data_IF_591497808364
#
_entry.id   IF_591497808364
#
_cell.length_a   1.000
_cell.length_b   1.000
_cell.length_c   1.000
_cell.angle_alpha   90.00
_cell.angle_beta   90.00
_cell.angle_gamma   90.00
#
_symmetry.space_group_name_H-M   'P 1'
#
loop_
_entity.id
_entity.type
_entity.pdbx_description
1 polymer ?
#
# COMPACT_ATOMS: atom_id res chain seq x y z
N UNK A 1 20.53 -10.04 73.11
CA UNK A 1 19.72 -11.01 71.81
C UNK A 1 19.47 -10.95 70.81
N UNK A 2 20.84 -11.63 69.85
CA UNK A 2 21.33 -11.30 68.43
C UNK A 2 20.41 -11.77 67.63
N UNK A 3 19.69 -10.98 66.88
CA UNK A 3 18.95 -11.91 65.34
C UNK A 3 20.16 -11.16 64.64
N UNK A 4 21.00 -12.67 63.65
CA UNK A 4 21.68 -12.83 62.83
C UNK A 4 20.51 -13.15 61.62
N UNK A 5 21.33 -11.66 60.31
CA UNK A 5 20.40 -11.92 59.25
C UNK A 5 21.41 -12.71 58.17
N UNK A 6 20.47 -13.80 58.20
CA UNK A 6 20.79 -14.69 56.57
C UNK A 6 21.12 -13.64 55.70
N UNK A 7 21.99 -13.66 55.08
CA UNK A 7 22.36 -13.21 53.53
C UNK A 7 22.40 -14.64 52.99
N UNK A 8 21.04 -14.28 51.96
CA UNK A 8 21.16 -15.43 51.13
C UNK A 8 22.35 -15.02 49.85
N UNK A 9 23.21 -15.86 49.92
CA UNK A 9 23.82 -15.62 48.31
C UNK A 9 23.12 -16.22 47.28
N UNK A 10 23.68 -15.02 46.13
CA UNK A 10 23.01 -15.57 44.61
C UNK A 10 23.43 -16.90 44.42
N UNK A 11 22.64 -18.07 44.06
CA UNK A 11 23.18 -19.20 43.44
C UNK A 11 23.99 -19.26 42.25
N UNK A 12 25.30 -19.64 42.17
CA UNK A 12 25.90 -19.23 41.09
C UNK A 12 25.04 -20.22 39.62
N UNK A 13 24.62 -21.42 40.01
CA UNK A 13 24.17 -22.26 39.13
C UNK A 13 22.79 -21.68 37.76
N UNK A 14 22.17 -20.63 38.41
CA UNK A 14 21.54 -20.59 37.03
C UNK A 14 21.43 -19.25 36.26
N UNK A 15 22.49 -18.58 36.80
CA UNK A 15 23.24 -17.33 35.77
C UNK A 15 24.42 -17.90 34.54
N UNK A 16 24.55 -19.48 34.58
CA UNK A 16 25.67 -19.98 34.18
C UNK A 16 24.68 -20.70 32.81
N UNK A 17 23.53 -21.01 32.88
CA UNK A 17 22.69 -21.92 32.19
C UNK A 17 21.78 -21.09 31.24
N UNK A 18 21.80 -19.71 31.48
CA UNK A 18 20.82 -18.38 31.30
C UNK A 18 21.97 -17.86 30.06
N UNK A 19 23.42 -17.73 30.28
CA UNK A 19 24.29 -16.99 29.54
C UNK A 19 24.34 -17.58 28.71
N UNK A 20 24.26 -19.16 28.96
CA UNK A 20 24.97 -20.18 27.73
C UNK A 20 23.88 -20.34 26.87
N UNK A 21 22.19 -20.14 27.28
CA UNK A 21 21.28 -20.23 26.23
C UNK A 21 21.27 -19.12 25.32
N UNK A 22 21.64 -17.60 25.60
CA UNK A 22 21.08 -16.12 24.82
C UNK A 22 22.58 -16.53 24.05
N UNK A 23 23.28 -17.02 24.34
CA UNK A 23 24.83 -17.16 23.74
C UNK A 23 24.76 -18.12 22.21
N UNK A 24 24.38 -19.12 22.69
CA UNK A 24 23.88 -20.15 21.38
C UNK A 24 22.68 -19.85 20.75
N UNK A 25 21.79 -19.04 21.40
CA UNK A 25 20.68 -18.37 20.53
C UNK A 25 21.17 -17.75 19.65
N UNK A 26 22.04 -16.30 19.96
CA UNK A 26 23.09 -15.97 19.00
C UNK A 26 23.57 -16.27 18.01
N UNK A 27 24.22 -17.08 18.27
CA UNK A 27 25.03 -17.55 17.37
C UNK A 27 24.10 -18.70 16.44
N UNK A 28 22.67 -19.09 16.62
CA UNK A 28 21.82 -19.72 15.96
C UNK A 28 21.53 -18.66 14.83
N UNK A 29 21.12 -17.34 15.30
CA UNK A 29 20.27 -16.17 14.85
C UNK A 29 21.63 -15.76 13.75
N UNK A 30 22.73 -15.70 14.13
CA UNK A 30 23.95 -15.51 13.04
C UNK A 30 24.55 -16.33 12.08
N UNK A 31 24.19 -17.78 12.14
CA UNK A 31 24.04 -18.46 10.80
C UNK A 31 22.46 -18.56 10.37
N UNK A 32 21.34 -18.33 10.64
CA UNK A 32 20.05 -17.76 10.19
C UNK A 32 20.31 -16.49 9.04
N UNK A 33 20.99 -15.17 9.76
CA UNK A 33 21.39 -14.56 9.02
C UNK A 33 21.42 -14.47 7.68
N UNK A 34 22.95 -15.23 7.94
CA UNK A 34 24.35 -15.86 6.67
C UNK A 34 23.12 -16.76 5.74
N UNK A 35 22.08 -17.80 6.03
CA UNK A 35 21.30 -18.51 5.64
C UNK A 35 20.58 -17.61 4.58
N UNK A 36 20.05 -16.67 5.35
CA UNK A 36 18.68 -15.69 4.29
C UNK A 36 19.57 -14.64 3.42
N UNK A 37 21.12 -14.03 4.00
CA UNK A 37 21.73 -13.18 2.90
C UNK A 37 21.91 -14.14 1.48
N UNK A 38 22.55 -15.48 1.87
CA UNK A 38 23.05 -16.16 0.30
C UNK A 38 21.17 -16.58 -0.35
N UNK A 39 20.57 -16.38 0.45
CA UNK A 39 19.34 -17.34 -0.19
C UNK A 39 18.52 -15.66 -1.12
N UNK A 40 18.79 -14.40 -0.43
CA UNK A 40 18.01 -13.37 -1.02
C UNK A 40 19.07 -12.87 -1.94
N UNK A 41 20.16 -13.68 -2.25
CA UNK A 41 20.93 -12.89 -3.18
C UNK A 41 20.54 -12.80 -4.52
N UNK A 42 20.00 -13.64 -4.93
CA UNK A 42 19.42 -13.81 -6.39
C UNK A 42 17.82 -14.11 -6.39
N UNK A 43 17.77 -13.24 -5.45
CA UNK A 43 16.02 -12.96 -5.31
C UNK A 43 16.23 -11.24 -5.15
N UNK A 44 14.66 -11.19 -6.01
CA UNK A 44 14.51 -9.51 -5.83
C UNK A 44 13.56 -9.47 -4.84
N UNK A 45 13.49 -9.12 -3.48
CA UNK A 45 12.77 -8.81 -2.36
C UNK A 45 12.02 -7.35 -2.79
N UNK A 46 11.02 -7.22 -2.59
CA UNK A 46 10.46 -6.02 -3.16
C UNK A 46 9.67 -5.91 -1.59
N UNK A 47 9.52 -5.00 -0.92
CA UNK A 47 8.90 -4.54 0.69
C UNK A 47 7.67 -3.42 -0.01
N UNK A 48 6.70 -3.83 0.66
CA UNK A 48 6.45 -4.51 1.99
C UNK A 48 6.01 -6.10 1.32
N UNK A 49 6.37 -6.68 2.36
CA UNK A 49 6.20 -8.45 1.74
C UNK A 49 5.08 -8.60 2.74
N UNK A 50 4.33 -9.68 2.28
CA UNK A 50 3.01 -9.70 2.99
C UNK A 50 2.87 -11.13 4.09
N UNK A 51 2.80 -11.35 5.11
CA UNK A 51 2.89 -12.72 5.73
C UNK A 51 2.87 -13.99 4.97
N UNK A 52 2.44 -14.13 3.81
CA UNK A 52 1.90 -14.65 2.86
C UNK A 52 3.35 -14.86 2.35
N UNK A 53 3.83 -14.38 1.69
CA UNK A 53 5.01 -13.90 0.87
C UNK A 53 6.02 -14.23 1.93
N UNK A 54 6.20 -13.82 3.01
CA UNK A 54 7.54 -14.11 3.74
C UNK A 54 7.43 -15.95 3.76
N UNK A 55 6.12 -16.22 4.47
CA UNK A 55 6.32 -17.52 4.95
C UNK A 55 6.55 -18.59 4.07
N UNK A 56 5.53 -17.98 2.60
CA UNK A 56 6.45 -18.98 1.14
C UNK A 56 8.03 -19.09 0.91
N UNK A 57 8.33 -17.88 1.40
CA UNK A 57 10.12 -17.77 1.55
C UNK A 57 10.57 -18.62 2.42
N UNK A 58 10.15 -18.72 3.68
CA UNK A 58 10.75 -19.49 4.91
C UNK A 58 10.59 -20.74 4.45
N UNK A 59 9.36 -21.60 3.91
CA UNK A 59 9.10 -22.62 3.67
C UNK A 59 10.47 -23.06 2.10
N UNK A 60 10.79 -22.52 1.63
CA UNK A 60 11.59 -22.73 0.47
C UNK A 60 13.42 -22.82 1.14
N UNK A 61 13.65 -21.78 2.23
CA UNK A 61 14.82 -21.83 3.18
C UNK A 61 14.50 -23.59 3.52
N UNK A 62 13.22 -23.68 4.32
CA UNK A 62 12.90 -24.94 5.13
C UNK A 62 13.32 -25.89 4.29
N UNK A 63 13.40 -26.03 3.32
CA UNK A 63 13.41 -27.49 2.02
C UNK A 63 14.74 -27.16 2.10
N UNK A 64 15.77 -26.88 1.86
CA UNK A 64 17.32 -26.58 2.20
C UNK A 64 18.32 -26.91 3.85
N UNK A 65 16.94 -26.77 4.57
CA UNK A 65 17.71 -27.06 5.73
C UNK A 65 16.79 -27.03 6.89
N UNK A 66 16.65 -27.52 8.38
CA UNK A 66 15.86 -28.08 8.90
C UNK A 66 16.01 -26.83 9.93
N UNK A 67 14.80 -25.95 10.02
CA UNK A 67 14.14 -24.85 10.88
C UNK A 67 13.38 -25.29 12.03
N UNK A 68 13.27 -24.81 13.37
CA UNK A 68 12.78 -24.51 14.15
C UNK A 68 11.56 -23.79 13.88
N UNK A 69 10.46 -24.06 14.60
CA UNK A 69 9.04 -22.73 14.72
C UNK A 69 9.81 -21.64 15.02
N UNK A 70 10.71 -21.49 15.92
CA UNK A 70 10.99 -20.38 16.02
C UNK A 70 12.30 -19.94 15.09
N UNK A 71 13.04 -20.40 14.33
CA UNK A 71 13.96 -20.35 13.47
C UNK A 71 12.96 -19.55 12.12
N UNK A 72 11.78 -20.01 11.89
CA UNK A 72 11.22 -19.88 11.14
C UNK A 72 10.71 -18.40 11.18
N UNK A 73 10.30 -17.94 12.06
CA UNK A 73 9.67 -16.63 12.76
C UNK A 73 11.13 -15.89 12.42
N UNK A 74 12.37 -16.33 12.67
CA UNK A 74 13.52 -15.05 12.86
C UNK A 74 13.71 -15.06 11.61
N UNK A 75 13.81 -16.26 10.58
CA UNK A 75 13.97 -16.20 9.24
C UNK A 75 12.87 -15.06 8.37
N UNK A 76 11.50 -15.15 8.80
CA UNK A 76 10.88 -14.13 8.49
C UNK A 76 11.20 -12.30 8.76
N UNK A 77 11.41 -12.35 10.02
CA UNK A 77 12.46 -11.67 10.42
C UNK A 77 13.36 -10.74 9.36
N UNK A 78 14.49 -11.44 8.91
CA UNK A 78 15.37 -11.49 8.47
C UNK A 78 14.78 -11.38 6.83
N UNK A 79 14.22 -12.14 7.06
CA UNK A 79 13.94 -11.62 4.99
C UNK A 79 13.24 -10.43 5.01
N UNK A 80 12.68 -10.11 5.85
CA UNK A 80 11.51 -8.60 5.89
C UNK A 80 12.99 -7.20 5.81
N UNK A 81 13.81 -7.68 6.81
CA UNK A 81 15.08 -6.64 7.14
C UNK A 81 15.64 -6.52 6.31
N UNK A 82 15.94 -7.44 5.22
CA UNK A 82 16.63 -7.84 4.11
C UNK A 82 16.07 -6.97 3.00
N UNK A 83 14.93 -7.13 2.33
CA UNK A 83 13.61 -6.44 1.70
C UNK A 83 14.17 -4.89 1.69
N UNK A 84 13.65 -4.05 3.13
CA UNK A 84 13.70 -3.19 3.28
C UNK A 84 15.02 -2.07 3.86
N UNK A 85 16.07 -3.21 3.65
CA UNK A 85 17.74 -2.49 3.87
C UNK A 85 18.13 -1.51 2.82
N UNK A 86 17.65 -1.86 2.06
CA UNK A 86 18.41 -0.45 0.78
C UNK A 86 17.19 0.76 1.17
N UNK A 87 15.74 0.81 0.59
CA UNK A 87 14.86 1.44 1.35
C UNK A 87 15.21 2.44 2.57
N UNK A 88 15.23 2.00 3.78
CA UNK A 88 15.74 2.50 5.13
C UNK A 88 17.11 3.25 4.67
N UNK A 89 18.46 2.69 4.21
CA UNK A 89 19.91 3.13 4.19
C UNK A 89 19.52 4.62 3.18
N UNK A 90 18.46 4.55 2.57
CA UNK A 90 18.07 6.18 2.20
C UNK A 90 17.56 6.99 3.18
N UNK A 91 16.57 6.90 3.77
CA UNK A 91 15.65 7.30 4.82
C UNK A 91 17.08 8.55 5.58
N UNK A 92 16.50 9.64 5.96
CA UNK A 92 17.62 10.66 6.65
C UNK A 92 17.12 9.82 8.09
N UNK A 93 18.45 10.71 9.12
CA UNK A 93 18.69 10.44 10.30
C UNK A 93 17.23 10.86 11.22
N UNK A 94 17.33 11.68 10.74
CA UNK A 94 16.20 12.80 11.47
C UNK A 94 14.46 12.59 11.19
N UNK A 95 14.58 11.79 10.31
CA UNK A 95 13.04 11.08 9.95
C UNK A 95 13.19 9.58 9.80
N UNK A 96 13.81 8.89 11.21
CA UNK A 96 13.92 7.82 11.98
C UNK A 96 13.19 7.77 12.77
N UNK A 97 12.86 6.63 13.29
CA UNK A 97 12.38 5.97 15.06
C UNK A 97 12.92 4.91 15.24
N UNK A 98 13.73 5.36 16.36
CA UNK A 98 14.48 4.26 16.87
C UNK A 98 12.97 3.81 18.33
N UNK A 99 13.15 2.38 18.05
CA UNK A 99 11.51 1.81 19.03
C UNK A 99 12.44 0.87 20.05
N UNK A 100 12.37 0.83 21.11
CA UNK A 100 13.07 0.06 22.43
C UNK A 100 12.32 -0.31 23.39
N UNK A 101 12.22 -1.65 23.11
CA UNK A 101 11.22 -1.98 24.45
C UNK A 101 11.48 -1.59 26.08
N UNK A 102 10.58 -1.20 26.83
CA UNK A 102 10.94 -1.28 28.14
C UNK A 102 11.32 -2.60 29.21
N UNK A 103 11.21 -3.19 28.38
CA UNK A 103 11.57 -4.75 29.61
C UNK A 103 13.29 -5.24 29.46
N UNK A 104 13.93 -4.14 28.43
CA UNK A 104 15.27 -3.94 28.84
C UNK A 104 16.04 -3.73 29.96
N UNK A 105 15.15 -2.88 30.49
CA UNK A 105 15.59 -2.40 31.89
C UNK A 105 15.87 -3.04 33.16
N UNK A 106 16.46 -2.49 33.79
CA UNK A 106 17.11 -3.25 35.32
C UNK A 106 15.95 -3.28 35.20
N UNK A 107 15.11 -3.88 36.13
CA UNK A 107 13.16 -3.74 36.83
C UNK A 107 13.71 -3.66 37.97
N UNK A 108 14.58 -3.61 38.93
CA UNK A 108 15.46 -3.34 39.97
C UNK A 108 15.92 -1.98 40.11
N UNK A 109 17.20 -1.88 39.76
CA UNK A 109 17.77 -0.13 40.05
C UNK A 109 17.71 0.67 38.62
N UNK A 110 16.27 0.12 38.13
CA UNK A 110 16.22 2.06 37.17
C UNK A 110 15.17 2.93 37.60
N UNK A 111 16.00 3.87 37.57
CA UNK A 111 15.33 5.14 38.43
C UNK A 111 14.49 5.86 37.64
N UNK A 112 14.46 5.57 36.47
CA UNK A 112 13.74 6.17 35.48
C UNK A 112 12.34 6.25 35.64
N UNK A 113 11.57 7.17 35.25
CA UNK A 113 10.11 7.62 35.42
C UNK A 113 9.39 6.74 33.95
N UNK A 114 8.34 6.44 34.15
CA UNK A 114 7.49 6.33 32.75
C UNK A 114 5.99 7.13 33.00
N UNK A 115 5.65 7.83 31.60
CA UNK A 115 4.77 9.10 31.47
C UNK A 115 4.07 8.39 30.53
N UNK A 116 2.75 9.08 29.79
CA UNK A 116 2.14 8.48 28.45
C UNK A 116 2.76 7.97 27.19
N UNK A 117 3.76 8.06 27.22
CA UNK A 117 4.66 7.70 26.23
C UNK A 117 5.67 6.41 26.04
N UNK A 118 5.93 6.20 27.27
CA UNK A 118 6.97 5.31 27.79
C UNK A 118 7.94 5.75 28.99
N UNK A 119 9.05 5.13 28.34
CA UNK A 119 10.15 5.02 29.94
C UNK A 119 10.99 6.74 29.57
N UNK A 120 10.81 7.14 30.52
CA UNK A 120 11.95 8.87 30.51
C UNK A 120 13.37 8.32 31.10
N UNK A 121 14.15 7.50 30.23
CA UNK A 121 15.78 6.99 30.78
C UNK A 121 16.26 8.05 31.12
N UNK A 122 17.10 7.70 32.30
CA UNK A 122 18.00 8.90 32.76
C UNK A 122 19.53 8.27 32.54
N UNK A 123 19.67 7.68 31.34
CA UNK A 123 21.32 7.24 30.71
C UNK A 123 21.89 6.43 31.89
N UNK A 124 21.43 5.60 32.91
CA UNK A 124 21.89 5.45 34.52
C UNK A 124 23.57 4.64 34.18
N UNK A 125 23.86 3.63 32.97
CA UNK A 125 24.39 3.00 32.88
C UNK A 125 24.01 1.21 33.44
N UNK A 126 22.89 1.30 34.02
CA UNK A 126 22.64 -0.34 34.07
C UNK A 126 21.69 -1.29 33.29
N UNK A 127 21.54 -0.89 32.56
CA UNK A 127 20.91 -1.17 30.57
C UNK A 127 21.63 -0.84 29.56
N UNK A 128 21.85 -1.48 28.64
CA UNK A 128 21.66 -0.72 27.12
C UNK A 128 20.79 0.26 26.79
N UNK A 129 19.74 0.63 26.90
CA UNK A 129 18.88 1.48 26.18
C UNK A 129 19.16 2.86 26.46
N UNK A 130 20.10 3.39 28.04
CA UNK A 130 20.56 4.79 27.78
C UNK A 130 21.47 4.96 26.88
N UNK A 131 22.35 4.23 26.78
CA UNK A 131 23.90 3.94 25.87
C UNK A 131 23.10 4.16 24.08
N UNK A 132 22.04 3.33 23.83
CA UNK A 132 21.21 3.13 22.54
C UNK A 132 20.75 4.26 22.13
N UNK A 133 19.42 5.00 22.87
CA UNK A 133 18.95 5.81 23.72
C UNK A 133 20.45 7.21 23.15
N UNK A 134 21.42 7.43 23.67
CA UNK A 134 22.27 8.26 23.37
C UNK A 134 22.96 7.99 21.94
N UNK A 135 23.29 7.06 21.33
CA UNK A 135 24.16 7.01 20.09
C UNK A 135 22.72 7.45 18.84
N UNK A 136 21.41 6.94 19.12
CA UNK A 136 20.72 7.12 18.16
C UNK A 136 20.24 8.58 17.56
N UNK A 137 20.17 9.66 19.11
CA UNK A 137 20.33 11.16 19.42
C UNK A 137 20.89 11.73 18.90
N UNK A 138 22.11 11.49 19.06
CA UNK A 138 23.46 11.99 18.41
C UNK A 138 23.26 12.12 16.51
N UNK A 139 22.70 11.12 16.18
CA UNK A 139 23.01 10.62 14.69
C UNK A 139 21.14 11.40 14.41
N UNK A 140 20.79 11.81 15.13
CA UNK A 140 19.02 13.05 14.84
C UNK A 140 17.91 12.14 14.93
N UNK A 141 17.68 10.46 14.81
CA UNK A 141 16.53 9.72 15.78
C UNK A 141 15.92 10.61 16.58
N UNK A 142 14.53 10.23 16.29
CA UNK A 142 13.40 10.27 17.48
C UNK A 142 13.48 8.86 17.97
N UNK A 143 13.91 9.08 19.78
CA UNK A 143 13.74 7.48 20.30
C UNK A 143 12.31 7.57 21.14
N UNK A 144 11.97 6.52 20.99
CA UNK A 144 10.80 5.83 21.96
C UNK A 144 11.40 4.73 22.89
N UNK A 145 10.88 4.48 23.93
CA UNK A 145 11.45 3.43 24.44
C UNK A 145 10.00 2.78 25.53
N UNK A 146 9.08 2.20 25.12
CA UNK A 146 7.81 1.42 24.89
C UNK A 146 7.39 0.93 25.27
N UNK A 147 6.26 0.30 25.72
CA UNK A 147 5.38 -1.27 25.50
C UNK A 147 4.41 -0.50 24.88
N UNK A 148 4.31 -1.62 23.47
CA UNK A 148 3.01 -1.64 22.28
C UNK A 148 3.43 -0.61 21.20
N UNK A 149 2.38 -0.33 20.31
CA UNK A 149 2.66 -0.14 19.23
C UNK A 149 1.66 1.50 18.63
N UNK A 150 1.31 1.56 19.72
CA UNK A 150 0.23 2.85 19.38
C UNK A 150 1.13 3.87 19.13
N UNK A 151 1.63 4.65 20.11
CA UNK A 151 2.25 5.75 19.91
C UNK A 151 3.43 5.70 18.47
N UNK A 152 3.78 4.61 18.02
CA UNK A 152 4.40 4.38 16.48
C UNK A 152 3.49 4.74 15.80
N UNK A 153 2.19 4.12 15.76
CA UNK A 153 1.30 4.42 14.64
C UNK A 153 0.46 5.63 14.62
N UNK A 154 0.63 6.65 15.96
CA UNK A 154 0.37 7.98 15.64
C UNK A 154 1.41 8.62 14.97
N UNK A 155 2.54 8.58 15.17
CA UNK A 155 4.11 9.18 14.70
C UNK A 155 3.93 9.43 13.06
N UNK A 156 3.58 7.65 12.29
CA UNK A 156 3.62 7.15 10.96
C UNK A 156 2.45 8.04 10.90
N UNK A 157 1.21 8.07 11.02
CA UNK A 157 0.29 8.66 10.66
C UNK A 157 0.09 10.22 10.68
N UNK A 158 0.58 11.05 11.16
CA UNK A 158 1.21 12.61 11.24
C UNK A 158 2.30 12.56 10.75
N UNK A 159 2.98 11.78 9.87
CA UNK A 159 4.14 11.44 9.22
C UNK A 159 5.56 12.35 9.54
N UNK A 160 5.64 12.44 10.76
CA UNK A 160 6.70 12.89 11.87
C UNK A 160 8.11 12.06 11.45
N UNK A 161 7.69 10.44 10.94
CA UNK A 161 8.75 9.48 10.53
C UNK A 161 8.23 9.17 9.64
N UNK A 162 9.64 8.31 8.92
CA UNK A 162 10.07 7.77 7.51
C UNK A 162 10.30 6.32 7.49
N UNK A 163 10.87 5.85 8.55
CA UNK A 163 11.59 4.48 9.09
C UNK A 163 11.08 4.13 10.51
N UNK A 164 11.14 2.86 10.14
CA UNK A 164 11.42 2.53 11.84
C UNK A 164 12.29 1.40 12.12
N UNK A 165 12.72 1.43 13.07
CA UNK A 165 13.93 0.50 13.44
C UNK A 165 13.59 0.26 14.92
N UNK A 166 13.57 -1.23 15.11
CA UNK A 166 13.44 -1.22 16.80
C UNK A 166 13.91 -2.95 17.31
N UNK A 167 13.68 -2.87 18.67
CA UNK A 167 13.43 -4.35 19.32
C UNK A 167 12.18 -4.65 19.85
N UNK A 168 11.91 -5.98 19.85
CA UNK A 168 11.06 -6.30 20.33
C UNK A 168 10.73 -8.04 20.63
N UNK A 169 9.99 -9.09 21.53
CA UNK A 169 10.08 -10.15 21.51
C UNK A 169 8.59 -10.68 19.95
N UNK A 170 9.39 -11.45 19.99
CA UNK A 170 8.79 -12.75 18.95
C UNK A 170 7.29 -12.79 18.47
N UNK A 171 6.56 -12.55 19.51
CA UNK A 171 4.72 -12.48 19.91
C UNK A 171 4.56 -11.12 19.20
N UNK A 172 5.21 -9.94 19.97
CA UNK A 172 4.75 -8.75 19.44
C UNK A 172 4.95 -8.14 18.01
N UNK A 173 6.53 -9.03 17.45
CA UNK A 173 6.79 -8.66 15.68
C UNK A 173 5.69 -9.22 15.29
N UNK A 174 5.25 -10.25 15.45
CA UNK A 174 3.87 -11.11 15.26
C UNK A 174 2.66 -10.34 14.78
N UNK A 175 2.72 -9.79 15.97
CA UNK A 175 0.94 -9.12 16.09
C UNK A 175 1.22 -7.40 15.19
N UNK A 176 2.54 -7.03 15.50
CA UNK A 176 2.56 -5.32 15.13
C UNK A 176 3.19 -5.72 13.69
N UNK A 177 3.02 -6.98 12.47
CA UNK A 177 3.78 -7.09 10.93
C UNK A 177 2.44 -6.59 10.16
N UNK A 178 1.35 -6.93 10.76
CA UNK A 178 0.08 -6.60 9.73
C UNK A 178 0.20 -5.43 9.15
N UNK A 179 -0.20 -4.75 10.28
CA UNK A 179 -0.21 -3.31 9.96
C UNK A 179 1.21 -2.43 9.75
N UNK A 180 2.29 -2.59 9.87
CA UNK A 180 3.70 -2.29 9.51
C UNK A 180 3.11 -2.34 8.02
N UNK A 181 2.94 -3.73 7.61
CA UNK A 181 3.06 -4.33 5.68
C UNK A 181 1.57 -3.34 5.23
N UNK A 182 0.44 -3.24 5.77
CA UNK A 182 -0.29 -2.25 5.26
C UNK A 182 -0.34 -0.70 4.94
N UNK A 183 0.86 -0.54 5.79
CA UNK A 183 1.07 1.06 5.99
C UNK A 183 2.39 1.28 4.97
N UNK A 184 3.02 0.13 4.23
CA UNK A 184 4.47 0.11 3.58
C UNK A 184 5.52 0.88 4.03
N UNK A 185 5.02 1.21 5.58
CA UNK A 185 6.40 1.50 6.54
C UNK A 185 7.55 1.17 6.74
N UNK A 186 8.67 1.70 5.74
CA UNK A 186 10.02 0.92 6.30
C UNK A 186 10.29 0.27 7.92
N UNK A 187 10.62 -0.81 8.03
CA UNK A 187 10.66 -1.01 8.96
C UNK A 187 11.63 -2.38 8.97
N UNK A 188 12.51 -2.03 10.14
CA UNK A 188 13.36 -3.12 10.50
C UNK A 188 13.20 -3.28 11.80
N UNK A 189 13.30 -4.75 12.31
CA UNK A 189 13.13 -5.31 13.92
C UNK A 189 13.98 -6.38 14.46
N UNK A 190 14.14 -6.43 15.47
CA UNK A 190 15.88 -7.38 15.86
C UNK A 190 14.96 -8.06 16.94
N UNK A 191 14.72 -9.35 17.36
CA UNK A 191 13.99 -10.13 17.92
C UNK A 191 15.07 -10.12 19.31
N UNK A 192 14.13 -10.10 20.49
CA UNK A 192 14.71 -10.57 21.56
C UNK A 192 15.98 -11.84 22.04
N UNK A 193 16.64 -11.72 22.11
CA UNK A 193 17.31 -13.25 22.65
C UNK A 193 16.86 -14.09 24.04
N UNK A 194 16.48 -13.03 24.58
CA UNK A 194 15.41 -13.64 25.93
C UNK A 194 14.08 -12.84 26.15
N UNK A 195 13.20 -14.33 26.16
CA UNK A 195 11.95 -13.67 26.01
C UNK A 195 11.23 -13.08 27.28
N UNK A 196 10.16 -12.64 27.92
CA UNK A 196 10.03 -11.91 28.77
C UNK A 196 9.38 -10.76 28.96
N UNK A 197 8.95 -10.34 29.96
CA UNK A 197 8.44 -8.61 30.35
C UNK A 197 9.44 -7.73 31.10
N UNK A 198 10.51 -8.47 31.57
CA UNK A 198 11.61 -7.96 32.84
C UNK A 198 12.70 -8.57 32.45
N UNK A 199 13.73 -7.86 32.55
CA UNK A 199 15.14 -8.11 32.87
C UNK A 199 15.57 -9.22 31.22
N UNK A 200 14.71 -8.61 30.20
CA UNK A 200 15.11 -9.54 28.83
C UNK A 200 16.68 -9.01 27.88
N UNK A 201 17.42 -9.30 27.13
CA UNK A 201 17.96 -9.44 26.23
C UNK A 201 17.96 -9.14 24.97
N UNK A 202 18.78 -8.60 24.38
CA UNK A 202 19.22 -8.39 23.01
C UNK A 202 20.51 -8.47 22.43
N UNK A 203 20.23 -8.45 21.23
CA UNK A 203 21.71 -8.37 20.55
C UNK A 203 22.08 -6.90 19.41
N UNK A 204 22.50 -6.40 21.01
CA UNK A 204 23.12 -4.94 20.70
C UNK A 204 23.46 -4.68 19.18
N UNK A 205 24.62 -5.68 19.10
CA UNK A 205 25.36 -4.95 17.96
C UNK A 205 24.83 -5.00 16.58
N UNK A 206 23.70 -6.43 16.77
CA UNK A 206 22.91 -6.62 15.23
C UNK A 206 21.50 -5.28 15.30
N UNK A 207 21.15 -4.93 15.95
CA UNK A 207 20.41 -3.30 16.32
C UNK A 207 21.65 -2.13 15.37
N UNK A 208 22.79 -2.45 16.38
CA UNK A 208 23.33 -1.44 15.75
C UNK A 208 24.00 -1.17 14.13
N UNK A 209 23.85 -2.31 13.70
CA UNK A 209 24.42 -2.28 11.66
C UNK A 209 22.89 -1.59 11.70
N UNK A 210 22.05 -1.93 11.80
CA UNK A 210 20.52 -0.82 11.35
C UNK A 210 20.81 0.54 12.17
N UNK A 211 21.03 0.85 13.14
CA UNK A 211 21.08 2.50 13.59
C UNK A 211 22.01 3.03 12.62
N UNK A 212 23.13 2.79 12.62
CA UNK A 212 23.80 2.85 11.56
C UNK A 212 23.99 3.03 10.16
N UNK A 213 23.12 2.11 9.64
CA UNK A 213 23.05 1.64 8.08
C UNK A 213 22.64 3.28 7.48
N UNK A 214 23.05 3.80 6.55
CA UNK A 214 23.48 4.92 5.89
C UNK A 214 23.78 4.89 4.64
N UNK A 215 22.83 5.62 3.21
CA UNK A 215 23.16 5.92 2.04
C UNK A 215 24.13 6.73 1.85
N UNK A 216 25.21 6.70 0.82
CA UNK A 216 26.08 7.95 0.45
C UNK A 216 25.29 8.74 0.13
N UNK A 217 24.27 8.44 -0.56
CA UNK A 217 22.88 9.74 -0.96
C UNK A 217 21.65 9.48 -0.58
N UNK A 218 21.70 10.10 0.80
CA UNK A 218 20.51 9.55 1.72
C UNK A 218 19.01 10.73 0.74
N UNK A 219 18.19 9.92 0.41
CA UNK A 219 17.16 10.59 0.00
C UNK A 219 16.16 10.64 0.19
N UNK A 220 15.27 11.81 0.82
CA UNK A 220 14.05 12.19 1.26
C UNK A 220 12.90 11.77 0.65
N UNK A 221 11.81 10.66 -0.23
CA UNK A 221 11.02 10.53 -1.02
C UNK A 221 9.82 11.60 -0.67
N UNK A 222 9.78 12.31 -1.61
CA UNK A 222 8.21 12.89 -1.76
C UNK A 222 7.17 12.97 -0.89
N UNK A 223 6.90 13.26 0.40
CA UNK A 223 5.56 12.64 0.62
C UNK A 223 4.42 13.78 0.18
N UNK A 224 3.07 13.08 -0.25
CA UNK A 224 1.81 13.40 -0.60
C UNK A 224 1.04 13.56 0.29
N UNK A 225 0.47 14.48 0.59
CA UNK A 225 -0.49 14.48 1.90
C UNK A 225 -1.80 14.40 1.01
N UNK A 226 -2.18 12.71 0.80
CA UNK A 226 -3.18 12.33 -0.07
C UNK A 226 -4.91 12.98 0.63
N UNK A 227 -4.80 13.10 1.58
CA UNK A 227 -6.51 14.26 1.84
C UNK A 227 -6.44 15.40 1.36
N UNK A 228 -5.12 15.93 1.43
CA UNK A 228 -5.05 17.12 0.98
C UNK A 228 -5.37 17.16 -0.62
N UNK A 229 -4.79 16.42 -1.43
CA UNK A 229 -4.36 16.11 -2.82
C UNK A 229 -5.87 15.82 -3.04
N UNK A 230 -6.94 14.66 -2.40
CA UNK A 230 -8.01 14.35 -2.90
C UNK A 230 -8.89 15.46 -2.77
N UNK A 231 -8.81 16.53 -1.47
CA UNK A 231 -10.10 17.49 -0.99
C UNK A 231 -9.29 18.87 -3.27
N UNK A 232 -8.43 18.97 -2.85
CA UNK A 232 -7.86 19.73 -4.44
C UNK A 232 -8.49 19.31 -5.32
N UNK A 233 -8.21 18.29 -6.14
CA UNK A 233 -9.08 17.14 -7.14
C UNK A 233 -10.34 17.43 -6.93
N UNK A 234 -10.64 17.41 -6.04
CA UNK A 234 -12.51 17.35 -5.92
C UNK A 234 -12.69 18.81 -6.31
N UNK A 235 -12.45 19.84 -5.66
CA UNK A 235 -12.29 21.09 -5.93
C UNK A 235 -12.22 21.54 -7.77
N UNK A 236 -11.26 20.75 -8.44
CA UNK A 236 -11.88 20.56 -9.98
C UNK A 236 -13.16 20.22 -10.71
N UNK A 237 -13.68 19.64 -10.20
CA UNK A 237 -15.21 19.17 -10.07
C UNK A 237 -16.15 19.90 -9.77
N UNK A 238 -15.86 21.14 -9.03
CA UNK A 238 -17.26 21.93 -8.52
C UNK A 238 -17.31 22.28 -9.70
N UNK A 239 -18.95 22.70 -9.56
CA UNK A 239 -19.89 22.86 -10.47
C UNK A 239 -19.27 24.13 -11.16
N UNK A 240 -18.68 25.40 -11.03
CA UNK A 240 -18.40 26.77 -11.70
C UNK A 240 -17.55 26.42 -12.40
N UNK A 241 -16.28 25.32 -12.13
CA UNK A 241 -15.10 25.09 -13.26
C UNK A 241 -15.66 24.17 -13.78
N UNK A 242 -16.31 22.98 -13.97
CA UNK A 242 -16.54 22.21 -14.65
C UNK A 242 -17.81 22.90 -15.65
N UNK A 243 -18.70 24.11 -15.84
CA UNK A 243 -19.45 24.92 -16.43
C UNK A 243 -18.57 25.49 -17.42
N UNK A 244 -17.69 26.21 -16.82
CA UNK A 244 -16.54 27.36 -17.62
C UNK A 244 -15.63 26.02 -19.25
N UNK A 245 -15.47 25.03 -19.10
CA UNK A 245 -14.55 24.28 -19.33
C UNK A 245 -15.96 22.83 -20.59
N UNK A 246 -17.30 22.42 -20.04
CA UNK A 246 -17.47 21.60 -20.39
C UNK A 246 -18.98 22.00 -21.36
N UNK A 247 -19.60 23.05 -20.51
CA UNK A 247 -20.99 23.48 -20.87
C UNK A 247 -20.99 25.21 -22.09
N UNK A 248 -20.31 24.50 -23.43
CA UNK A 248 -19.63 25.64 -24.45
C UNK A 248 -20.89 25.98 -24.99
N UNK A 249 -21.96 25.16 -25.72
CA UNK A 249 -22.92 25.59 -26.08
C UNK A 249 -24.60 25.62 -26.03
N UNK A 250 -24.47 25.19 -24.32
CA UNK A 250 -25.42 25.47 -23.76
C UNK A 250 -26.71 24.76 -23.86
N UNK A 251 -26.61 23.67 -24.93
CA UNK A 251 -27.26 22.17 -24.94
C UNK A 251 -27.46 21.41 -24.05
N UNK A 252 -28.61 20.93 -23.96
CA UNK A 252 -29.23 20.17 -23.35
C UNK A 252 -28.67 19.17 -22.63
N UNK A 253 -28.28 18.70 -23.90
CA UNK A 253 -27.08 17.38 -23.60
C UNK A 253 -25.69 17.43 -22.61
N UNK A 254 -25.30 18.39 -23.04
CA UNK A 254 -24.30 19.39 -22.33
C UNK A 254 -24.81 19.46 -20.73
N UNK A 255 -25.97 20.15 -20.45
CA UNK A 255 -25.93 20.11 -18.83
C UNK A 255 -26.16 18.94 -17.86
N UNK A 256 -26.58 17.88 -18.83
CA UNK A 256 -27.01 16.36 -18.67
C UNK A 256 -25.49 16.03 -18.43
N UNK A 257 -24.42 15.65 -19.26
CA UNK A 257 -23.35 15.66 -19.01
C UNK A 257 -22.44 16.03 -17.98
N UNK A 258 -22.55 17.58 -17.89
CA UNK A 258 -21.92 18.42 -16.71
C UNK A 258 -22.65 17.71 -15.17
N UNK A 259 -24.41 17.64 -15.11
CA UNK A 259 -24.58 17.21 -13.60
C UNK A 259 -24.07 15.75 -13.78
N UNK A 260 -23.84 14.49 -14.56
CA UNK A 260 -23.77 13.52 -14.55
C UNK A 260 -21.87 13.72 -13.69
N UNK A 261 -20.99 14.26 -14.37
CA UNK A 261 -19.75 14.19 -14.41
C UNK A 261 -19.36 15.03 -12.66
N UNK A 262 -20.39 15.86 -12.82
CA UNK A 262 -20.20 16.65 -11.15
C UNK A 262 -20.49 15.96 -10.07
N UNK A 263 -21.73 14.70 -10.43
CA UNK A 263 -21.98 13.77 -9.42
C UNK A 263 -21.08 13.29 -8.43
N UNK A 264 -20.79 13.07 -7.42
CA UNK A 264 -20.20 13.07 -5.99
C UNK A 264 -19.56 11.37 -6.80
N UNK A 265 -18.34 11.21 -6.10
CA UNK A 265 -17.61 9.91 -6.37
C UNK A 265 -15.94 10.09 -5.91
N UNK A 266 -15.22 8.88 -5.51
CA UNK A 266 -13.85 9.32 -4.74
C UNK A 266 -13.03 9.40 -5.39
N UNK A 267 -13.07 9.94 -7.11
CA UNK A 267 -12.56 10.39 -7.91
C UNK A 267 -10.89 9.78 -7.81
N UNK A 268 -10.69 8.32 -7.78
CA UNK A 268 -9.44 8.05 -7.51
C UNK A 268 -8.34 7.69 -8.82
N UNK A 269 -9.27 7.76 -9.88
CA UNK A 269 -8.57 7.95 -11.43
C UNK A 269 -7.47 9.73 -11.67
N UNK A 270 -8.34 10.31 -11.68
CA UNK A 270 -8.03 11.64 -11.47
C UNK A 270 -7.04 11.90 -10.49
N UNK A 271 -7.27 11.53 -9.12
CA UNK A 271 -6.25 11.30 -8.08
C UNK A 271 -5.13 10.71 -8.16
N UNK A 272 -4.89 9.48 -9.03
CA UNK A 272 -3.72 9.01 -9.42
C UNK A 272 -2.55 9.67 -10.18
N UNK A 273 -3.37 10.25 -11.04
CA UNK A 273 -2.88 10.95 -12.23
C UNK A 273 -1.93 11.98 -11.82
N UNK A 274 -2.58 13.32 -10.81
CA UNK A 274 -2.32 13.75 -9.87
C UNK A 274 -1.00 13.51 -8.92
N UNK A 275 -1.15 12.46 -8.20
CA UNK A 275 -0.19 11.88 -7.51
C UNK A 275 0.73 11.45 -7.71
N UNK A 276 1.32 10.78 -9.21
CA UNK A 276 1.87 10.45 -9.97
C UNK A 276 2.76 11.39 -10.05
N UNK A 277 2.03 13.01 -11.14
CA UNK A 277 2.71 13.47 -11.52
C UNK A 277 3.35 14.76 -10.20
N UNK A 278 2.78 14.95 -8.83
CA UNK A 278 3.25 15.38 -7.57
C UNK A 278 4.61 14.67 -7.49
N UNK A 279 4.77 13.39 -7.33
CA UNK A 279 5.96 12.03 -6.97
C UNK A 279 6.80 12.87 -8.18
N UNK A 280 6.58 12.79 -9.48
CA UNK A 280 7.59 12.98 -10.26
C UNK A 280 8.06 14.08 -10.50
N UNK A 281 7.49 15.37 -9.78
CA UNK A 281 7.90 16.33 -10.03
C UNK A 281 8.39 17.09 -8.77
N UNK A 282 8.34 16.12 -7.82
CA UNK A 282 8.64 16.84 -6.49
C UNK A 282 7.82 18.54 -5.92
N UNK A 283 7.30 18.75 -6.42
CA UNK A 283 6.10 20.22 -6.48
C UNK A 283 5.02 19.66 -5.65
N UNK A 284 4.72 20.29 -4.46
CA UNK A 284 3.59 20.35 -4.08
C UNK A 284 2.36 21.27 -4.44
N UNK A 285 2.47 22.26 -5.51
CA UNK A 285 1.84 23.00 -6.11
C UNK A 285 1.81 22.95 -7.40
N UNK A 286 0.49 21.85 -8.13
CA UNK A 286 0.27 21.60 -8.76
C UNK A 286 -1.52 22.02 -9.85
N UNK A 287 -1.96 22.84 -8.29
CA UNK A 287 -2.83 23.54 -8.53
C UNK A 287 -3.43 25.17 -10.18
N UNK A 288 -2.02 25.31 -10.22
CA UNK A 288 -2.15 25.93 -12.05
C UNK A 288 -1.52 24.87 -13.07
N UNK A 289 -1.45 23.73 -12.72
CA UNK A 289 -1.09 23.06 -13.96
C UNK A 289 -2.51 22.62 -14.93
N UNK A 290 -2.48 23.82 -15.65
CA UNK A 290 -3.95 23.63 -17.26
C UNK A 290 -3.83 21.96 -17.52
N UNK A 291 -2.64 21.74 -17.97
CA UNK A 291 -2.35 20.14 -18.85
C UNK A 291 -2.50 19.20 -17.97
N UNK A 292 -2.14 18.91 -16.84
CA UNK A 292 -2.62 18.50 -15.49
C UNK A 292 -4.22 18.07 -15.18
N UNK A 293 -4.44 19.21 -14.95
CA UNK A 293 -6.07 19.35 -14.77
C UNK A 293 -7.09 18.78 -15.98
N UNK A 294 -6.79 19.28 -17.03
CA UNK A 294 -6.98 18.55 -18.63
C UNK A 294 -7.29 17.15 -18.25
N UNK A 295 -6.17 16.74 -17.97
CA UNK A 295 -6.20 15.59 -18.07
C UNK A 295 -6.81 14.56 -16.92
N UNK A 296 -6.83 15.19 -16.39
CA UNK A 296 -8.02 14.63 -14.72
C UNK A 296 -9.09 15.08 -15.58
N UNK A 297 -9.65 15.75 -15.91
CA UNK A 297 -10.89 15.77 -16.23
C UNK A 297 -11.18 14.99 -17.86
N UNK A 298 -10.19 14.77 -18.78
CA UNK A 298 -10.06 13.74 -19.34
C UNK A 298 -10.15 12.47 -18.47
N UNK A 299 -9.95 12.02 -17.74
CA UNK A 299 -9.96 10.50 -17.52
C UNK A 299 -11.27 10.49 -16.42
N UNK A 300 -11.73 11.49 -16.25
CA UNK A 300 -13.27 11.48 -15.59
C UNK A 300 -14.14 11.36 -16.11
N UNK A 301 -14.36 12.10 -17.36
CA UNK A 301 -15.05 11.87 -18.55
C UNK A 301 -15.36 10.56 -19.16
N UNK A 302 -14.16 10.01 -19.55
CA UNK A 302 -14.08 8.47 -20.25
C UNK A 302 -14.43 7.79 -19.09
N UNK A 303 -14.14 7.77 -17.69
CA UNK A 303 -14.84 7.05 -16.58
C UNK A 303 -16.34 7.20 -15.99
N UNK A 304 -17.05 8.19 -16.16
CA UNK A 304 -18.18 8.77 -16.29
C UNK A 304 -19.11 8.50 -17.67
N UNK A 305 -18.56 8.34 -18.49
CA UNK A 305 -18.90 7.73 -19.82
C UNK A 305 -19.08 6.04 -20.24
N UNK A 306 -18.59 5.59 -19.64
CA UNK A 306 -18.11 4.27 -19.29
C UNK A 306 -18.94 3.72 -18.41
N UNK A 307 -19.36 4.37 -17.40
CA UNK A 307 -20.51 3.88 -16.49
C UNK A 307 -21.96 4.20 -16.95
N UNK A 308 -22.30 5.12 -18.02
CA UNK A 308 -23.37 5.53 -18.86
C UNK A 308 -23.60 3.88 -19.38
N UNK A 309 -22.72 3.42 -20.21
CA UNK A 309 -23.15 2.62 -21.00
C UNK A 309 -22.75 1.19 -19.88
N UNK A 310 -22.49 0.83 -19.02
CA UNK A 310 -22.84 -0.39 -18.21
C UNK A 310 -23.89 -0.40 -17.61
N UNK A 311 -24.18 1.17 -17.08
CA UNK A 311 -25.78 1.08 -16.91
C UNK A 311 -27.00 0.67 -17.90
N UNK A 312 -26.49 1.02 -19.16
CA UNK A 312 -27.15 0.55 -19.83
C UNK A 312 -26.96 -0.90 -20.65
N UNK A 313 -26.10 -1.22 -20.41
CA UNK A 313 -25.41 -2.88 -20.60
C UNK A 313 -26.34 -3.85 -19.52
N UNK A 314 -26.48 -3.61 -18.19
CA UNK A 314 -26.84 -3.88 -16.98
C UNK A 314 -28.18 -4.06 -17.10
N UNK A 315 -29.10 -2.86 -18.06
CA UNK A 315 -30.26 -2.75 -16.97
C UNK A 315 -30.20 -1.99 -15.50
N UNK A 316 -29.20 -1.28 -15.31
CA UNK A 316 -29.15 -0.79 -14.24
C UNK A 316 -30.27 0.18 -13.57
N UNK A 317 -30.75 0.04 -13.16
CA UNK A 317 -31.78 1.50 -12.28
C UNK A 317 -31.42 2.40 -11.50
N UNK A 318 -30.63 1.93 -10.49
CA UNK A 318 -29.76 3.22 -9.52
C UNK A 318 -28.54 2.98 -10.24
N UNK A 319 -27.47 4.12 -9.82
CA UNK A 319 -26.41 4.11 -8.96
C UNK A 319 -26.11 5.93 -8.52
N UNK A 320 -25.31 5.12 -7.35
CA UNK A 320 -25.21 6.44 -6.64
C UNK A 320 -26.26 6.69 -5.56
N UNK A 321 -27.58 5.97 -5.83
CA UNK A 321 -28.56 6.48 -5.02
C UNK A 321 -29.12 6.55 -5.99
N UNK A 322 -29.20 6.81 -6.93
CA UNK A 322 -30.18 7.58 -7.60
C UNK A 322 -30.59 7.13 -9.35
N UNK A 323 -31.60 7.53 -9.90
CA UNK A 323 -31.77 6.85 -10.88
C UNK A 323 -30.61 7.15 -11.91
N UNK A 324 -30.59 5.82 -12.79
CA UNK A 324 -29.20 6.05 -14.18
C UNK A 324 -30.24 6.85 -14.85
N UNK A 325 -29.26 7.47 -15.71
CA UNK A 325 -29.87 7.78 -16.99
C UNK A 325 -30.49 7.45 -18.01
N UNK A 326 -30.15 5.94 -18.04
CA UNK A 326 -30.82 5.42 -18.79
C UNK A 326 -32.45 5.15 -18.48
N UNK A 327 -32.54 5.04 -17.64
CA UNK A 327 -33.71 5.14 -16.59
C UNK A 327 -34.44 6.22 -16.50
N UNK A 328 -33.42 7.34 -16.33
CA UNK A 328 -34.39 8.77 -15.94
C UNK A 328 -34.43 9.58 -17.64
N UNK A 329 -34.08 9.47 -18.51
CA UNK A 329 -34.17 10.04 -19.81
C UNK A 329 -34.38 8.94 -21.03
N UNK A 330 -33.99 7.44 -20.83
CA UNK A 330 -34.40 6.52 -21.67
C UNK A 330 -33.08 6.52 -22.59
N UNK A 331 -32.74 5.13 -23.14
CA UNK A 331 -31.61 4.98 -23.08
C UNK A 331 -31.23 5.60 -24.38
N UNK A 332 -31.48 6.18 -25.38
CA UNK A 332 -30.96 7.11 -26.85
C UNK A 332 -30.62 8.37 -26.41
N UNK A 333 -30.23 9.16 -25.02
CA UNK A 333 -30.20 9.84 -24.52
C UNK A 333 -29.31 9.65 -23.49
N UNK A 334 -28.91 8.67 -22.90
CA UNK A 334 -27.85 8.41 -22.10
C UNK A 334 -26.74 7.59 -22.80
N UNK A 335 -27.01 7.17 -23.87
CA UNK A 335 -25.78 6.64 -25.15
C UNK A 335 -25.70 7.58 -25.17
N UNK A 336 -26.18 8.97 -26.16
CA UNK A 336 -25.69 10.39 -26.74
C UNK A 336 -24.74 10.81 -26.07
N UNK A 337 -25.17 10.92 -24.15
CA UNK A 337 -24.15 11.54 -23.55
C UNK A 337 -23.35 10.36 -22.62
N UNK A 338 -23.14 9.19 -22.78
CA UNK A 338 -21.96 8.86 -23.23
C UNK A 338 -21.07 9.26 -23.84
N UNK A 339 -21.41 8.82 -25.48
CA UNK A 339 -20.94 9.53 -26.61
C UNK A 339 -20.43 10.72 -26.61
N UNK A 340 -21.31 11.86 -25.99
CA UNK A 340 -20.46 13.66 -25.95
C UNK A 340 -19.54 13.00 -24.97
N UNK A 341 -19.34 12.44 -23.76
CA UNK A 341 -18.02 12.73 -22.59
C UNK A 341 -17.00 11.73 -23.03
N UNK A 342 -16.98 10.73 -24.10
CA UNK A 342 -15.84 10.59 -24.66
C UNK A 342 -15.46 10.98 -25.61
N UNK A 343 -16.08 12.02 -26.43
CA UNK A 343 -15.44 13.25 -27.03
C UNK A 343 -15.17 14.46 -26.39
N UNK A 344 -15.44 14.92 -25.88
CA UNK A 344 -14.88 15.85 -24.07
C UNK A 344 -13.62 15.20 -24.11
N UNK A 345 -13.52 13.77 -23.47
CA UNK A 345 -11.84 13.29 -22.81
C UNK A 345 -10.88 13.53 -23.96
N UNK A 346 -11.43 13.69 -25.26
CA UNK A 346 -10.36 13.69 -26.46
C UNK A 346 -9.82 15.44 -26.43
N UNK A 347 -10.98 15.94 -26.73
CA UNK A 347 -10.90 17.08 -26.75
C UNK A 347 -10.52 17.32 -25.54
N UNK A 348 -10.62 17.48 -24.27
CA UNK A 348 -9.33 17.87 -23.37
C UNK A 348 -8.27 17.61 -23.54
N UNK A 349 -7.67 16.37 -23.86
CA UNK A 349 -6.50 16.18 -24.29
C UNK A 349 -6.17 16.84 -25.47
N UNK A 350 -6.70 17.19 -26.39
CA UNK A 350 -6.19 17.80 -27.55
C UNK A 350 -6.16 19.35 -27.32
N UNK A 351 -6.49 19.83 -26.52
CA UNK A 351 -6.52 21.34 -25.77
C UNK A 351 -5.63 21.48 -24.95
N UNK A 352 -4.94 20.46 -24.24
CA UNK A 352 -4.22 20.52 -22.89
C UNK A 352 -2.97 21.39 -22.78
N UNK A 353 -2.52 21.51 -24.00
CA UNK A 353 -1.59 23.33 -23.88
C UNK A 353 -0.44 22.42 -24.11
N UNK A 354 0.09 20.87 -23.60
CA UNK A 354 1.48 20.29 -23.97
C UNK A 354 1.26 20.46 -25.51
N UNK A 355 3.41 20.17 -25.31
CA UNK A 355 4.19 19.69 -26.98
C UNK A 355 3.12 19.05 -27.85
N UNK A 356 3.08 19.14 -29.11
CA UNK A 356 2.26 18.02 -30.23
C UNK A 356 2.84 16.73 -30.22
N UNK A 357 4.15 16.25 -29.31
CA UNK A 357 4.29 14.69 -29.34
C UNK A 357 3.82 14.30 -27.97
N UNK A 358 3.67 15.44 -26.70
CA UNK A 358 3.05 14.64 -25.68
C UNK A 358 1.68 14.49 -25.99
N UNK A 359 0.95 15.45 -26.36
CA UNK A 359 -0.49 15.36 -26.77
C UNK A 359 -0.78 13.81 -27.57
N UNK A 360 0.23 13.50 -28.63
CA UNK A 360 -0.34 12.38 -29.36
C UNK A 360 0.14 10.96 -28.73
N UNK A 361 0.73 11.26 -27.45
CA UNK A 361 1.33 10.26 -26.66
C UNK A 361 -0.01 9.59 -26.17
N UNK A 362 -0.41 10.57 -25.20
CA UNK A 362 -1.84 10.70 -24.16
C UNK A 362 -2.92 10.02 -25.42
N UNK A 363 -3.15 10.76 -26.40
CA UNK A 363 -4.33 10.35 -27.30
C UNK A 363 -4.03 8.68 -27.68
N UNK A 364 -2.61 8.25 -27.87
CA UNK A 364 -2.26 6.81 -27.99
C UNK A 364 -2.75 6.00 -26.99
N UNK A 365 -2.53 6.74 -25.51
CA UNK A 365 -2.50 5.38 -23.93
C UNK A 365 -4.01 5.42 -24.19
N UNK A 366 -4.95 6.55 -24.75
CA UNK A 366 -6.28 6.41 -24.16
C UNK A 366 -7.20 5.50 -25.34
N UNK A 367 -6.82 5.87 -26.34
CA UNK A 367 -7.05 5.33 -27.83
C UNK A 367 -6.59 3.26 -27.26
N UNK A 368 -5.43 2.96 -26.95
CA UNK A 368 -5.05 1.58 -26.59
C UNK A 368 -6.14 1.42 -24.99
N UNK A 369 -6.29 2.13 -24.44
CA UNK A 369 -7.05 1.87 -22.79
C UNK A 369 -8.88 1.68 -23.41
N UNK A 370 -8.99 2.58 -24.12
CA UNK A 370 -10.51 2.63 -24.37
C UNK A 370 -10.89 1.37 -25.40
N UNK A 371 -9.72 0.66 -26.40
CA UNK A 371 -10.01 -0.66 -26.88
C UNK A 371 -10.08 -2.22 -26.23
N UNK A 372 -9.05 -1.70 -24.91
CA UNK A 372 -9.13 -2.86 -24.61
C UNK A 372 -9.81 -2.54 -23.80
N UNK A 373 -10.63 -1.68 -22.92
CA UNK A 373 -11.82 -1.68 -22.00
C UNK A 373 -12.94 -2.67 -22.83
N UNK A 374 -13.11 -2.11 -23.89
CA UNK A 374 -14.46 -2.46 -24.78
C UNK A 374 -14.17 -3.70 -24.82
N UNK A 375 -12.89 -4.55 -25.32
CA UNK A 375 -13.01 -6.00 -25.27
C UNK A 375 -12.75 -6.86 -24.02
N UNK A 376 -12.41 -6.31 -22.94
CA UNK A 376 -12.71 -6.95 -21.73
C UNK A 376 -14.15 -7.10 -21.18
N UNK A 377 -14.75 -5.75 -21.47
CA UNK A 377 -16.60 -5.44 -21.20
C UNK A 377 -17.22 -6.77 -22.10
N UNK A 378 -16.58 -6.66 -23.29
CA UNK A 378 -17.15 -7.22 -24.55
C UNK A 378 -17.38 -8.35 -24.11
N UNK A 379 -16.07 -9.54 -23.76
CA UNK A 379 -15.65 -10.97 -23.15
C UNK A 379 -17.00 -11.26 -22.08
N UNK A 380 -17.04 -10.03 -21.02
CA UNK A 380 -17.93 -10.50 -20.07
C UNK A 380 -19.33 -10.30 -20.66
N UNK A 381 -19.88 -9.50 -21.57
CA UNK A 381 -21.02 -9.59 -21.95
C UNK A 381 -21.79 -10.81 -22.67
N UNK A 382 -20.69 -11.24 -23.66
CA UNK A 382 -20.69 -12.77 -24.35
C UNK A 382 -21.33 -13.38 -23.40
N UNK A 383 -19.78 -14.04 -22.12
CA UNK A 383 -20.28 -14.82 -21.28
C UNK A 383 -21.68 -14.54 -21.03
N UNK A 384 -21.73 -13.67 -20.03
CA UNK A 384 -23.28 -12.93 -18.99
C UNK A 384 -24.23 -13.84 -20.60
N UNK A 385 -24.24 -13.70 -21.59
CA UNK A 385 -25.59 -13.88 -22.44
C UNK A 385 -25.56 -15.69 -22.43
N UNK A 386 -24.31 -16.42 -22.64
CA UNK A 386 -23.92 -17.80 -23.03
C UNK A 386 -22.85 -18.13 -21.83
N UNK A 387 -23.90 -18.27 -20.79
CA UNK A 387 -22.99 -18.76 -19.50
C UNK A 387 -22.12 -20.23 -19.47
N UNK A 388 -20.74 -20.56 -19.61
CA UNK A 388 -20.00 -21.70 -19.70
C UNK A 388 -18.70 -21.98 -18.65
N UNK A 389 -18.59 -23.28 -18.42
CA UNK A 389 -17.41 -23.00 -16.98
C UNK A 389 -16.41 -21.88 -18.04
N UNK A 390 -15.47 -21.40 -17.12
CA UNK A 390 -14.37 -20.46 -17.33
C UNK A 390 -13.05 -20.97 -16.76
N UNK A 391 -11.88 -21.18 -16.72
CA UNK A 391 -10.98 -21.41 -16.03
C UNK A 391 -10.47 -19.91 -15.15
N UNK A 392 -9.61 -19.93 -14.52
CA UNK A 392 -8.96 -18.69 -13.13
C UNK A 392 -8.12 -18.01 -14.52
N UNK A 393 -7.78 -18.61 -15.28
CA UNK A 393 -6.84 -17.95 -16.15
C UNK A 393 -7.43 -16.88 -17.25
N UNK A 394 -8.35 -17.35 -18.42
CA UNK A 394 -9.30 -16.53 -19.14
C UNK A 394 -10.64 -15.21 -18.00
N UNK A 395 -10.67 -15.91 -16.92
CA UNK A 395 -11.17 -14.66 -16.06
C UNK A 395 -10.08 -13.84 -15.56
N UNK A 396 -9.23 -14.10 -15.38
CA UNK A 396 -8.17 -12.89 -15.10
C UNK A 396 -7.87 -12.24 -16.22
N UNK A 397 -7.62 -12.76 -17.58
CA UNK A 397 -7.35 -12.01 -18.95
C UNK A 397 -8.89 -10.79 -19.30
N UNK A 398 -10.32 -11.63 -18.50
CA UNK A 398 -11.08 -10.11 -18.89
C UNK A 398 -11.19 -9.18 -17.41
N UNK A 399 -10.94 -9.55 -16.34
CA UNK A 399 -10.43 -8.47 -15.92
C UNK A 399 -9.10 -7.40 -15.91
N UNK A 400 -8.20 -7.94 -16.45
CA UNK A 400 -6.76 -7.33 -16.58
C UNK A 400 -7.04 -6.19 -18.02
N UNK A 401 -8.44 -6.48 -19.26
CA UNK A 401 -8.47 -5.70 -20.31
C UNK A 401 -9.93 -4.96 -19.66
N UNK A 402 -10.89 -5.14 -18.48
CA UNK A 402 -11.99 -4.82 -18.17
C UNK A 402 -11.96 -3.40 -17.08
N UNK A 403 -10.31 -4.05 -16.23
CA UNK A 403 -10.55 -2.99 -14.88
C UNK A 403 -9.21 -2.62 -15.07
N UNK A 404 -8.32 -2.85 -15.18
CA UNK A 404 -7.30 -2.18 -15.30
C UNK A 404 -6.56 -0.67 -16.18
N UNK A 405 -7.01 -1.21 -17.46
CA UNK A 405 -6.77 0.15 -18.34
C UNK A 405 -7.41 1.28 -17.67
N UNK A 406 -8.35 1.97 -17.24
CA UNK A 406 -8.96 2.83 -16.83
C UNK A 406 -7.16 3.33 -15.58
N UNK A 407 -6.86 2.48 -15.05
CA UNK A 407 -5.33 2.68 -13.84
C UNK A 407 -4.69 3.57 -15.24
N UNK A 408 -4.22 2.23 -15.92
CA UNK A 408 -3.14 2.55 -16.68
C UNK A 408 -3.13 3.42 -17.72
N UNK A 409 -4.28 4.35 -18.17
CA UNK A 409 -4.53 5.58 -18.52
C UNK A 409 -4.54 6.75 -18.19
N UNK A 410 -4.89 6.26 -16.45
CA UNK A 410 -5.05 7.43 -15.41
C UNK A 410 -3.18 7.86 -14.91
N UNK A 411 -2.52 6.92 -14.71
CA UNK A 411 -1.25 7.11 -14.70
C UNK A 411 -0.16 7.22 -15.91
N UNK A 412 -0.02 6.67 -17.20
CA UNK A 412 0.39 7.39 -18.24
C UNK A 412 0.18 8.79 -18.28
N UNK A 413 -0.87 9.53 -18.15
CA UNK A 413 -1.73 10.72 -18.56
C UNK A 413 -0.43 11.72 -17.26
N UNK A 414 -1.05 11.33 -16.09
CA UNK A 414 -0.19 11.99 -15.25
C UNK A 414 1.32 12.07 -15.22
N UNK A 415 1.81 10.65 -16.02
CA UNK A 415 3.55 10.54 -16.09
C UNK A 415 4.04 11.31 -17.40
N UNK A 416 3.22 11.63 -18.22
CA UNK A 416 3.02 12.10 -19.71
C UNK A 416 3.46 13.69 -19.42
N UNK A 417 2.27 14.20 -18.61
CA UNK A 417 2.62 15.33 -17.84
C UNK A 417 3.80 15.73 -17.01
N UNK A 418 4.39 15.30 -16.61
CA UNK A 418 5.24 15.11 -16.10
C UNK A 418 6.65 14.83 -16.35
N UNK A 419 6.33 14.71 -18.00
CA UNK A 419 7.22 14.41 -18.97
C UNK A 419 8.41 13.50 -18.32
N UNK A 420 7.77 12.18 -18.09
CA UNK A 420 8.53 10.97 -17.60
C UNK A 420 9.21 10.11 -18.73
N UNK A 421 10.37 9.78 -18.43
CA UNK A 421 10.81 8.93 -19.53
C UNK A 421 9.86 7.64 -19.60
N UNK A 422 10.28 7.61 -21.25
CA UNK A 422 9.10 6.01 -21.89
C UNK A 422 9.75 4.68 -21.06
N UNK A 423 10.40 4.21 -20.37
CA UNK A 423 10.99 3.30 -19.40
C UNK A 423 10.23 3.09 -18.19
N UNK A 424 9.46 4.16 -17.37
CA UNK A 424 8.72 3.72 -16.43
C UNK A 424 7.04 3.47 -17.26
N UNK A 425 6.91 4.03 -18.06
CA UNK A 425 5.30 3.62 -18.93
C UNK A 425 5.28 2.20 -18.64
N UNK A 426 6.21 1.16 -18.62
CA UNK A 426 6.12 -0.46 -18.38
C UNK A 426 6.08 -0.76 -17.22
N UNK A 427 6.63 0.14 -16.20
CA UNK A 427 6.32 -0.44 -14.65
C UNK A 427 5.01 0.25 -14.59
N UNK A 428 4.03 1.52 -14.81
CA UNK A 428 3.27 1.73 -14.51
C UNK A 428 2.10 0.61 -15.36
N UNK A 429 2.08 0.44 -16.76
CA UNK A 429 1.43 -0.71 -17.15
C UNK A 429 1.35 -1.55 -16.12
N UNK A 430 2.69 -2.72 -15.56
CA UNK A 430 2.23 -3.81 -15.15
C UNK A 430 1.86 -3.23 -13.65
N UNK A 431 2.40 -2.49 -13.10
CA UNK A 431 1.51 -1.77 -11.78
C UNK A 431 -0.29 -2.05 -11.91
N UNK A 432 -0.81 -1.15 -13.41
CA UNK A 432 -1.92 -0.98 -13.26
C UNK A 432 -2.53 -2.56 -13.61
N UNK A 433 -2.19 -3.02 -14.42
CA UNK A 433 -2.41 -4.64 -14.34
C UNK A 433 -2.77 -5.57 -13.04
N UNK A 434 -1.71 -5.53 -12.03
CA UNK A 434 -2.27 -5.90 -11.19
C UNK A 434 -3.06 -5.23 -10.19
N UNK A 435 -2.75 -3.69 -10.09
CA UNK A 435 -3.71 -3.06 -9.28
C UNK A 435 -5.68 -3.30 -9.50
N UNK A 436 -5.72 -3.44 -11.62
CA UNK A 436 -7.10 -3.94 -11.60
C UNK A 436 -7.37 -5.23 -11.45
N UNK A 437 -6.11 -6.20 -11.42
CA UNK A 437 -7.01 -7.66 -10.98
C UNK A 437 -7.24 -7.72 -10.09
N UNK A 438 -6.74 -7.39 -8.79
CA UNK A 438 -6.50 -7.59 -7.74
C UNK A 438 -7.89 -6.23 -7.20
N UNK A 439 -8.56 -5.43 -7.85
CA UNK A 439 -9.40 -4.52 -7.56
C UNK A 439 -10.63 -5.24 -7.68
N UNK A 440 -10.89 -5.85 -8.55
CA UNK A 440 -11.81 -6.83 -9.24
C UNK A 440 -12.03 -8.09 -8.20
N UNK A 441 -11.00 -8.90 -8.05
CA UNK A 441 -10.79 -9.76 -6.97
C UNK A 441 -11.76 -9.55 -5.52
N UNK A 442 -10.73 -8.41 -5.11
CA UNK A 442 -11.63 -7.81 -4.04
C UNK A 442 -13.04 -7.45 -4.36
N UNK A 443 -13.79 -6.75 -5.24
CA UNK A 443 -14.75 -6.52 -5.61
C UNK A 443 -15.88 -8.22 -5.55
N UNK A 444 -15.23 -9.27 -6.29
CA UNK A 444 -16.18 -9.94 -6.11
C UNK A 444 -16.29 -11.01 -4.95
N UNK A 445 -14.97 -10.69 -4.10
CA UNK A 445 -14.98 -11.02 -2.35
C UNK A 445 -16.20 -10.24 -1.78
N UNK A 446 -16.44 -9.27 -1.77
CA UNK A 446 -16.91 -8.53 -0.71
C UNK A 446 -18.57 -8.33 -1.36
N UNK A 447 -18.49 -8.63 -2.74
CA UNK A 447 -20.19 -9.17 -3.12
C UNK A 447 -20.53 -10.36 -2.27
N UNK A 448 -19.73 -11.13 -2.25
CA UNK A 448 -19.79 -12.82 -1.75
C UNK A 448 -20.36 -12.75 -0.22
N UNK A 449 -19.25 -11.48 0.63
CA UNK A 449 -19.39 -11.02 2.00
C UNK A 449 -20.69 -10.69 2.85
N UNK A 450 -20.91 -10.17 1.82
CA UNK A 450 -22.76 -9.21 2.09
C UNK A 450 -23.45 -9.52 1.55
N UNK A 451 -24.31 -11.20 2.11
CA UNK A 451 -25.46 -11.35 1.46
C UNK A 451 -26.68 -10.78 2.54
N UNK A 452 -27.08 -9.54 2.69
CA UNK A 452 -27.95 -9.45 3.24
C UNK A 452 -28.83 -7.53 3.26
N UNK A 453 -27.99 -7.10 2.92
CA UNK A 453 -28.76 -5.67 2.60
C UNK A 453 -29.70 -5.45 1.85
N UNK A 454 -30.95 -5.16 2.29
CA UNK A 454 -32.02 -5.13 1.58
C UNK A 454 -32.23 -4.40 0.27
N UNK A 455 -31.72 -5.09 -0.85
CA UNK A 455 -31.98 -4.28 -2.03
C UNK A 455 -30.76 -4.72 -3.06
N UNK A 456 -29.93 -5.54 -3.06
CA UNK A 456 -28.77 -6.08 -3.52
C UNK A 456 -29.43 -7.53 -4.09
N UNK A 457 -30.22 -7.75 -5.28
CA UNK A 457 -30.91 -8.73 -6.04
C UNK A 457 -29.68 -9.87 -6.10
N UNK A 458 -30.42 -10.97 -5.44
CA UNK A 458 -29.50 -12.45 -4.90
C UNK A 458 -29.17 -12.71 -6.50
N UNK A 459 -30.25 -12.34 -7.52
CA UNK A 459 -30.09 -12.49 -8.90
C UNK A 459 -28.71 -11.57 -9.78
N UNK A 460 -28.30 -10.62 -9.21
CA UNK A 460 -27.15 -10.23 -9.61
C UNK A 460 -25.69 -11.43 -9.98
N UNK A 461 -25.56 -11.84 -8.48
CA UNK A 461 -24.52 -12.92 -8.04
C UNK A 461 -24.24 -14.15 -9.06
N UNK A 462 -25.81 -14.18 -9.80
CA UNK A 462 -25.38 -15.55 -10.83
C UNK A 462 -25.20 -15.13 -12.33
N UNK A 463 -25.12 -13.59 -12.60
CA UNK A 463 -24.84 -13.82 -13.73
C UNK A 463 -23.75 -13.28 -14.53
N UNK A 464 -23.16 -12.76 -13.84
CA UNK A 464 -21.24 -12.29 -13.74
C UNK A 464 -20.51 -13.54 -13.98
N UNK A 465 -19.15 -13.85 -14.64
CA UNK A 465 -17.98 -14.81 -14.37
C UNK A 465 -17.35 -13.91 -13.12
N UNK A 466 -17.23 -14.50 -12.28
CA UNK A 466 -16.77 -14.17 -10.04
C UNK A 466 -15.55 -15.33 -10.64
N UNK A 467 -14.10 -14.78 -9.18
CA UNK A 467 -13.52 -15.25 -9.34
C UNK A 467 -13.85 -16.80 -8.73
N UNK A 468 -14.45 -16.99 -7.83
CA UNK A 468 -14.90 -18.01 -6.82
C UNK A 468 -15.50 -18.87 -7.89
N UNK A 469 -16.75 -18.98 -8.91
CA UNK A 469 -17.39 -19.68 -10.08
C UNK A 469 -15.65 -20.05 -10.94
N UNK A 470 -14.81 -19.41 -11.13
CA UNK A 470 -13.39 -19.88 -11.81
C UNK A 470 -12.75 -20.63 -11.21
N UNK A 471 -12.82 -20.36 -9.46
CA UNK A 471 -11.69 -21.35 -9.22
C UNK A 471 -12.37 -23.07 -8.92
N UNK A 472 -13.89 -22.57 -8.95
CA UNK A 472 -14.88 -23.82 -8.48
C UNK A 472 -14.80 -24.83 -9.82
N UNK A 473 -14.61 -24.13 -10.84
CA UNK A 473 -14.65 -25.12 -12.52
C UNK A 473 -13.34 -25.45 -12.35
N UNK A 474 -12.25 -24.96 -12.44
CA UNK A 474 -11.10 -24.92 -12.35
C UNK A 474 -10.66 -26.65 -11.60
N UNK A 475 -11.34 -26.46 -10.17
CA UNK A 475 -11.17 -27.46 -9.39
C UNK A 475 -11.66 -28.83 -9.72
N UNK A 476 -12.70 -28.65 -10.39
CA UNK A 476 -13.64 -29.86 -10.98
C UNK A 476 -13.51 -30.84 -12.08
N UNK A 477 -12.05 -29.61 -12.93
CA UNK A 477 -11.77 -30.41 -14.19
C UNK A 477 -9.80 -30.74 -13.77
N UNK A 478 -9.28 -30.84 -12.25
CA UNK A 478 -8.26 -31.63 -11.98
C UNK A 478 -8.45 -32.56 -11.80
#
# INVERSE_FOLDING_TARGET
MDKIAKTESPNPRHDCAEVSFTEARRQRWEELRALVRVYAADRKLVPPLSLHELNHHVEQLAGRTSLSETDRKVAAIILNNTAWRDQISKVPFDRRLLLLPMCLRDSEQCPASIDEFGLLCEECGGCPLGKLQHEAEELGYAVLIAEGTAAVTELVREGQVDAVIGASCLSALEESFPAMAESAMPGIAVPLLKDGCQDTEMDVEWLREFVYLRSKQPHRPPRINIDSLCADVRGWFADGQLTKILDRQHTASEKIALEWVAKSGKRWRPVLAVALYNAATGHSEFKSNQALRYAALAIECFHKASLIHDDIEDDDQYRYGEETLNNRFGVPIALNVGDLLIGEGYRLIAESGLAPAQQMRMLQVVAEGHSDLCLGQGEELLWTRAPSPISVNKLINIFKYKTAPPFEVALHLGAICADMPKSVCRVLSDYSQALGIAYQINDDLDDFAMPGEEGADADSYAGRPNILFALFCDSMSA
#
